data_IF_729849538013
#
_entry.id   IF_729849538013
#
_cell.length_a   1.000
_cell.length_b   1.000
_cell.length_c   1.000
_cell.angle_alpha   90.00
_cell.angle_beta   90.00
_cell.angle_gamma   90.00
#
_symmetry.space_group_name_H-M   'P 1'
#
loop_
_entity.id
_entity.type
_entity.pdbx_description
1 polymer ?
#
# COMPACT_ATOMS: atom_id res chain seq x y z
N UNK A 1 -0.33 -80.77 -8.35
CA UNK A 1 -0.21 -80.43 -7.01
C UNK A 1 0.77 -79.11 -7.39
N UNK A 2 0.35 -77.81 -6.72
CA UNK A 2 0.87 -76.36 -6.80
C UNK A 2 0.80 -75.45 -7.78
N UNK A 3 -0.26 -74.49 -8.02
CA UNK A 3 -0.59 -73.40 -8.51
C UNK A 3 0.94 -72.76 -7.95
N UNK A 4 0.62 -71.97 -8.56
CA UNK A 4 1.29 -70.24 -8.68
C UNK A 4 2.76 -69.77 -8.85
N UNK A 5 3.60 -69.25 -9.61
CA UNK A 5 4.16 -67.73 -9.60
C UNK A 5 4.01 -67.45 -11.06
N UNK A 6 3.03 -66.05 -11.39
CA UNK A 6 2.66 -65.06 -12.19
C UNK A 6 1.75 -64.01 -11.62
N UNK A 7 1.77 -63.58 -10.62
CA UNK A 7 0.98 -62.18 -10.15
C UNK A 7 1.89 -61.84 -9.82
N UNK A 8 2.73 -60.26 -9.71
CA UNK A 8 2.07 -59.06 -9.76
C UNK A 8 3.09 -58.22 -10.65
N UNK A 9 2.98 -57.71 -11.62
CA UNK A 9 3.35 -56.55 -12.57
C UNK A 9 2.91 -55.82 -12.83
N UNK A 10 1.26 -55.76 -13.41
CA UNK A 10 0.63 -55.04 -13.85
C UNK A 10 -0.82 -54.11 -13.14
N UNK A 11 -0.23 -54.51 -11.59
CA UNK A 11 -1.37 -53.84 -10.72
C UNK A 11 -0.70 -52.61 -9.74
N UNK A 12 0.97 -52.28 -10.11
CA UNK A 12 1.29 -50.94 -9.38
C UNK A 12 0.90 -49.92 -10.52
N UNK A 13 0.78 -50.12 -11.99
CA UNK A 13 0.23 -48.40 -12.40
C UNK A 13 -0.45 -48.36 -12.61
N UNK A 14 -1.73 -48.29 -11.26
CA UNK A 14 -3.23 -48.28 -11.26
C UNK A 14 -3.34 -47.19 -9.94
N UNK A 15 -2.49 -46.84 -8.99
CA UNK A 15 -2.40 -45.82 -7.97
C UNK A 15 -1.29 -45.09 -7.94
N UNK A 16 -1.45 -43.44 -8.62
CA UNK A 16 -0.70 -42.11 -8.15
C UNK A 16 -1.09 -41.28 -9.25
N UNK A 17 -2.38 -41.71 -8.87
CA UNK A 17 -3.25 -39.94 -9.92
C UNK A 17 -3.87 -39.58 -8.92
N UNK A 18 -2.79 -39.04 -7.52
CA UNK A 18 -3.14 -37.87 -6.50
C UNK A 18 -3.79 -36.64 -7.37
N UNK A 19 -5.30 -36.61 -7.20
CA UNK A 19 -5.91 -35.58 -7.31
C UNK A 19 -5.11 -34.04 -6.23
N UNK A 20 -4.59 -33.47 -7.47
CA UNK A 20 -3.33 -32.31 -7.35
C UNK A 20 -4.82 -31.42 -6.78
N UNK A 21 -4.75 -31.56 -5.63
CA UNK A 21 -5.98 -30.34 -4.88
C UNK A 21 -5.57 -28.79 -5.89
N UNK A 22 -6.55 -28.08 -6.23
CA UNK A 22 -6.59 -26.86 -7.15
C UNK A 22 -5.39 -26.36 -5.93
N UNK A 23 -4.26 -26.21 -6.22
CA UNK A 23 -3.28 -25.37 -5.74
C UNK A 23 -4.01 -23.49 -5.93
N UNK A 24 -4.22 -23.52 -4.55
CA UNK A 24 -4.77 -22.06 -5.04
C UNK A 24 -3.31 -20.84 -4.46
N UNK A 25 -3.17 -20.06 -5.97
CA UNK A 25 -1.91 -19.60 -5.93
C UNK A 25 -2.37 -18.21 -5.21
N UNK A 26 -1.62 -18.33 -4.07
CA UNK A 26 -1.34 -17.25 -3.54
C UNK A 26 -0.63 -16.09 -3.81
N UNK A 27 -1.10 -14.64 -4.09
CA UNK A 27 -0.83 -13.47 -4.83
C UNK A 27 0.20 -13.23 -3.80
N UNK A 28 1.49 -12.54 -5.00
CA UNK A 28 2.30 -11.48 -3.97
C UNK A 28 1.44 -11.05 -3.18
N UNK A 29 2.65 -10.26 -2.24
CA UNK A 29 1.96 -8.77 -1.89
C UNK A 29 1.45 -7.98 -2.52
N UNK A 30 2.64 -7.44 -3.73
CA UNK A 30 2.08 -6.74 -4.68
C UNK A 30 0.54 -6.63 -5.05
N UNK A 31 0.78 -8.24 -6.12
CA UNK A 31 -0.07 -8.43 -6.53
C UNK A 31 -1.51 -8.30 -6.01
N UNK A 32 -1.52 -8.93 -4.92
CA UNK A 32 -2.68 -8.70 -3.88
C UNK A 32 -3.22 -7.29 -3.41
N UNK A 33 -2.17 -6.40 -3.38
CA UNK A 33 -2.50 -4.87 -3.46
C UNK A 33 -3.24 -4.03 -4.42
N UNK A 34 -2.32 -4.60 -5.54
CA UNK A 34 -2.89 -3.86 -6.90
C UNK A 34 -4.42 -4.26 -7.10
N UNK A 35 -4.60 -5.21 -6.51
CA UNK A 35 -6.04 -6.44 -7.11
C UNK A 35 -6.91 -6.01 -5.97
N UNK A 36 -6.60 -6.59 -4.72
CA UNK A 36 -7.40 -5.74 -3.68
C UNK A 36 -7.34 -5.41 -2.76
N UNK A 37 -6.52 -4.22 -2.65
CA UNK A 37 -6.34 -2.93 -1.52
C UNK A 37 -7.81 -2.52 -1.07
N UNK A 38 -8.26 -1.89 -2.10
CA UNK A 38 -9.40 -1.01 -2.28
C UNK A 38 -10.90 -1.90 -1.72
N UNK A 39 -10.83 -3.72 -1.51
CA UNK A 39 -11.87 -4.00 -1.54
C UNK A 39 -12.12 -4.33 0.10
N UNK A 40 -10.77 -3.55 0.86
CA UNK A 40 -10.45 -4.04 2.67
C UNK A 40 -11.29 -3.17 2.98
N UNK A 41 -12.00 -3.37 4.07
CA UNK A 41 -12.41 -2.05 4.89
C UNK A 41 -11.06 -1.19 5.40
N UNK A 42 -11.18 0.22 5.52
CA UNK A 42 -10.24 0.93 6.43
C UNK A 42 -10.28 0.49 8.05
N UNK A 43 -8.84 0.83 8.09
CA UNK A 43 -8.59 0.44 9.74
C UNK A 43 -8.94 1.55 10.32
N UNK A 44 -7.16 2.48 9.67
CA UNK A 44 -7.25 4.16 10.36
C UNK A 44 -6.73 4.43 8.84
N UNK A 45 -6.63 6.12 9.29
CA UNK A 45 -5.66 6.85 7.72
C UNK A 45 -5.22 8.05 9.39
N UNK A 46 -4.10 8.09 8.89
CA UNK A 46 -3.06 8.66 9.54
C UNK A 46 -2.39 10.02 8.88
N UNK A 47 -1.73 11.27 9.51
CA UNK A 47 -0.68 12.06 8.43
C UNK A 47 -0.01 12.83 9.95
N UNK A 48 1.29 12.83 10.05
CA UNK A 48 1.87 13.75 10.42
C UNK A 48 1.36 15.02 11.08
N UNK A 49 1.62 15.65 12.14
CA UNK A 49 1.15 16.96 12.71
C UNK A 49 2.15 17.96 11.94
N UNK A 50 1.55 19.16 11.54
CA UNK A 50 2.38 20.44 11.04
C UNK A 50 2.77 20.16 9.62
N UNK A 51 1.80 19.00 8.85
CA UNK A 51 2.23 18.86 7.52
C UNK A 51 1.77 19.78 6.88
N UNK A 52 1.12 20.86 6.68
CA UNK A 52 0.51 21.77 6.05
C UNK A 52 1.70 23.25 6.35
N UNK A 53 2.07 23.41 7.68
CA UNK A 53 2.62 24.39 7.65
C UNK A 53 4.51 24.04 7.11
N UNK A 54 4.89 23.13 7.00
CA UNK A 54 6.13 22.33 6.65
C UNK A 54 5.95 22.07 5.14
N UNK A 55 4.60 21.63 4.79
CA UNK A 55 5.08 21.63 3.28
C UNK A 55 4.89 20.00 2.68
N UNK A 56 5.17 18.96 4.22
CA UNK A 56 5.76 17.07 3.97
C UNK A 56 4.61 16.62 4.63
N UNK A 57 3.63 16.05 4.07
CA UNK A 57 3.11 14.93 4.71
C UNK A 57 3.52 13.43 4.54
N UNK A 58 3.91 13.28 5.43
CA UNK A 58 3.29 11.74 6.22
C UNK A 58 2.15 10.95 6.05
N UNK A 59 1.85 10.55 5.06
CA UNK A 59 0.42 9.80 4.82
C UNK A 59 0.51 8.18 4.79
N UNK A 60 -0.18 7.32 6.46
CA UNK A 60 -0.57 6.42 6.29
C UNK A 60 -1.92 5.85 5.77
N UNK A 61 -2.42 4.81 5.25
CA UNK A 61 -3.13 4.22 4.90
C UNK A 61 -3.19 3.22 5.50
N UNK A 62 -4.18 2.20 6.43
CA UNK A 62 -4.17 0.88 6.97
C UNK A 62 -5.80 0.52 6.66
N UNK A 63 -5.79 -0.84 5.80
CA UNK A 63 -6.89 -1.34 5.75
C UNK A 63 -6.90 -2.92 6.57
N UNK A 64 -8.25 -3.08 7.03
CA UNK A 64 -8.50 -4.93 7.59
C UNK A 64 -8.92 -5.71 6.76
N UNK A 65 -7.75 -6.93 6.70
CA UNK A 65 -8.09 -8.24 6.50
C UNK A 65 -8.82 -9.06 7.01
N UNK A 66 -9.71 -9.89 5.90
CA UNK A 66 -11.01 -10.83 7.36
C UNK A 66 -10.39 -11.90 8.54
N UNK A 67 -8.82 -11.99 8.53
CA UNK A 67 -8.05 -12.59 9.44
C UNK A 67 -7.76 -11.73 10.78
N UNK A 68 -8.15 -10.48 10.81
CA UNK A 68 -7.48 -9.28 11.78
C UNK A 68 -6.23 -8.70 11.33
N UNK A 69 -5.67 -9.47 10.31
CA UNK A 69 -4.25 -8.58 10.23
C UNK A 69 -4.68 -7.35 9.15
N UNK A 70 -3.61 -6.45 9.22
CA UNK A 70 -3.34 -5.12 8.97
C UNK A 70 -2.53 -5.31 6.93
N UNK A 71 -2.94 -4.78 6.12
CA UNK A 71 -2.00 -3.65 5.43
C UNK A 71 -2.14 -2.72 5.18
N UNK A 72 -0.75 -1.59 5.52
CA UNK A 72 -0.95 -0.93 4.90
C UNK A 72 0.41 0.15 3.73
N UNK A 73 -0.14 1.48 3.88
CA UNK A 73 0.60 2.01 2.94
C UNK A 73 0.87 3.36 3.63
N UNK A 74 2.14 3.95 3.49
CA UNK A 74 2.67 5.30 3.93
C UNK A 74 3.43 6.04 2.75
N UNK A 75 3.01 6.81 2.33
CA UNK A 75 3.39 7.93 1.21
C UNK A 75 3.93 9.55 2.02
N UNK A 76 5.69 9.48 1.59
CA UNK A 76 6.10 10.44 1.89
C UNK A 76 5.85 11.47 0.18
N UNK A 77 4.62 12.71 0.83
CA UNK A 77 3.90 13.87 0.12
C UNK A 77 4.56 15.02 0.34
N UNK A 78 5.62 15.91 -1.16
CA UNK A 78 6.12 16.84 -1.01
C UNK A 78 5.08 17.82 -1.67
N UNK A 79 4.03 18.31 -0.57
CA UNK A 79 2.86 19.25 -1.23
C UNK A 79 3.56 20.76 -1.86
N UNK A 80 5.26 21.01 -1.67
CA UNK A 80 5.54 22.38 -2.40
C UNK A 80 6.10 22.35 -3.47
N UNK A 81 6.17 21.11 -4.25
CA UNK A 81 6.82 20.76 -5.49
C UNK A 81 7.18 19.41 -5.85
N UNK A 82 7.33 18.29 -5.10
CA UNK A 82 7.89 16.76 -6.49
C UNK A 82 6.69 16.08 -5.95
N UNK A 83 5.61 16.25 -4.88
CA UNK A 83 4.28 15.27 -5.14
C UNK A 83 4.82 14.42 -4.19
N UNK A 84 4.53 12.69 -4.43
CA UNK A 84 5.17 11.59 -3.85
C UNK A 84 6.50 11.32 -3.88
N UNK A 85 7.34 11.54 -2.75
CA UNK A 85 8.84 11.67 -2.90
C UNK A 85 9.26 9.71 -2.83
N UNK A 86 8.80 9.22 -1.60
CA UNK A 86 8.61 7.90 -1.25
C UNK A 86 7.26 7.47 -1.03
N UNK A 87 7.71 6.24 -0.74
CA UNK A 87 6.33 4.92 -0.38
C UNK A 87 7.03 3.88 -0.01
N UNK A 88 6.36 3.57 0.97
CA UNK A 88 6.38 2.17 1.73
C UNK A 88 5.03 1.21 1.95
N UNK A 89 4.92 -0.40 2.18
CA UNK A 89 3.94 -0.86 2.71
C UNK A 89 4.20 -1.85 3.71
N UNK A 90 3.27 -2.07 4.57
CA UNK A 90 3.56 -3.28 5.19
C UNK A 90 2.52 -4.36 4.90
N UNK A 91 2.71 -5.29 4.76
CA UNK A 91 1.64 -6.75 4.24
C UNK A 91 0.57 -7.76 4.92
N UNK A 92 -0.16 -7.17 5.81
CA UNK A 92 -0.80 -8.86 6.01
C UNK A 92 -0.70 -8.81 7.48
N UNK A 93 0.13 -8.14 8.37
CA UNK A 93 0.91 -8.11 9.49
C UNK A 93 -0.03 -8.69 10.85
N UNK A 94 0.10 -8.64 11.48
CA UNK A 94 -0.56 -8.81 12.85
C UNK A 94 -0.95 -7.38 13.41
N UNK A 95 -1.80 -7.10 14.07
CA UNK A 95 -2.22 -5.38 14.45
C UNK A 95 -1.38 -4.99 15.35
N UNK A 96 -0.96 -6.15 16.47
CA UNK A 96 0.16 -5.67 16.89
C UNK A 96 1.52 -5.69 16.57
N UNK A 97 1.94 -6.31 15.72
CA UNK A 97 3.52 -5.63 14.83
C UNK A 97 3.07 -4.73 13.99
N UNK A 98 1.55 -4.15 13.66
CA UNK A 98 1.43 -2.70 13.08
C UNK A 98 1.73 -1.63 14.12
N UNK A 99 0.83 -1.68 15.30
CA UNK A 99 0.97 -0.90 16.31
C UNK A 99 2.38 -0.46 16.94
N UNK A 100 3.38 -1.41 17.18
CA UNK A 100 4.35 -1.34 17.30
C UNK A 100 5.26 -0.96 15.99
N UNK A 101 5.15 -1.38 14.76
CA UNK A 101 6.09 -0.42 14.11
C UNK A 101 5.58 0.84 13.91
N UNK A 102 4.07 1.39 14.31
CA UNK A 102 3.95 3.16 14.41
C UNK A 102 4.34 3.39 15.14
N UNK A 103 4.57 2.98 16.55
CA UNK A 103 5.28 3.65 17.49
C UNK A 103 6.80 3.86 17.55
N UNK A 104 7.20 2.85 16.85
CA UNK A 104 8.66 2.73 16.20
C UNK A 104 9.14 4.17 15.74
N UNK A 105 8.19 4.99 15.07
CA UNK A 105 8.60 6.02 14.14
C UNK A 105 8.43 7.35 15.45
N UNK A 106 9.74 7.19 16.26
CA UNK A 106 9.66 8.38 17.48
C UNK A 106 9.75 9.83 16.96
N UNK A 107 10.19 10.28 15.40
CA UNK A 107 10.31 11.36 14.83
C UNK A 107 9.10 12.15 14.43
N UNK A 108 7.83 10.79 13.82
CA UNK A 108 6.86 11.42 13.68
C UNK A 108 5.52 11.55 14.65
N UNK A 109 5.48 12.79 15.13
CA UNK A 109 3.80 12.61 15.41
C UNK A 109 2.80 12.44 14.74
N UNK A 110 2.07 11.34 14.57
CA UNK A 110 0.59 11.00 13.90
C UNK A 110 -0.36 11.61 14.51
N UNK A 111 -1.27 12.05 13.45
CA UNK A 111 -2.67 12.62 14.26
C UNK A 111 -3.84 11.84 13.06
N UNK A 112 -4.59 11.13 13.64
CA UNK A 112 -5.58 10.45 13.06
C UNK A 112 -6.50 11.02 12.00
N UNK A 113 -6.90 11.27 10.57
CA UNK A 113 -7.61 11.24 9.79
C UNK A 113 -8.26 10.64 8.84
N UNK A 114 -9.56 11.42 8.55
CA UNK A 114 -10.58 10.52 6.98
C UNK A 114 -9.23 10.36 6.85
N UNK A 115 -10.50 9.14 5.85
CA UNK A 115 -9.76 8.76 4.69
C UNK A 115 -9.90 9.53 3.46
N UNK A 116 -11.09 10.67 3.35
CA UNK A 116 -11.07 11.39 2.77
C UNK A 116 -10.17 12.20 2.42
N UNK A 117 -9.16 12.77 3.99
CA UNK A 117 -7.93 13.58 3.58
C UNK A 117 -6.86 12.90 3.19
N UNK A 118 -6.99 11.28 3.73
CA UNK A 118 -5.54 10.94 3.38
C UNK A 118 -5.42 11.55 1.43
N UNK A 119 -6.42 10.65 0.78
CA UNK A 119 -6.74 10.63 -0.34
C UNK A 119 -6.44 12.08 -1.11
N UNK A 120 -7.00 13.28 -0.87
CA UNK A 120 -6.91 14.24 -1.41
C UNK A 120 -5.57 15.04 -0.76
N UNK A 121 -4.51 14.52 0.28
CA UNK A 121 -3.45 15.10 0.43
C UNK A 121 -2.41 14.19 -1.08
N UNK A 122 -2.53 12.89 -0.80
CA UNK A 122 -1.75 12.49 -1.70
C UNK A 122 -2.04 12.77 -3.42
N UNK A 123 -3.24 12.93 -3.52
CA UNK A 123 -3.69 13.31 -4.95
C UNK A 123 -3.08 14.94 -5.38
N UNK A 124 -3.56 15.79 -4.60
CA UNK A 124 -3.14 16.72 -4.60
C UNK A 124 -1.47 17.29 -5.02
N UNK A 125 -0.30 16.77 -4.20
CA UNK A 125 0.71 16.64 -4.06
C UNK A 125 0.83 16.15 -5.78
N UNK A 126 0.37 14.86 -6.26
CA UNK A 126 0.59 13.96 -7.43
C UNK A 126 0.66 15.55 -8.25
N UNK A 127 -1.02 15.91 -8.60
CA UNK A 127 -1.47 16.96 -9.14
C UNK A 127 -0.60 18.20 -9.95
N UNK A 128 -0.23 18.47 -8.26
CA UNK A 128 1.02 20.06 -8.19
C UNK A 128 2.17 19.37 -9.30
N UNK A 129 2.41 18.25 -8.58
CA UNK A 129 3.77 18.14 -9.14
C UNK A 129 4.09 17.37 -10.63
N UNK A 130 2.87 17.06 -11.19
CA UNK A 130 2.37 17.26 -12.46
C UNK A 130 2.68 18.16 -13.60
N UNK A 131 2.34 19.62 -12.48
CA UNK A 131 2.28 20.61 -13.63
C UNK A 131 3.76 20.95 -13.43
N UNK A 132 4.40 20.74 -12.75
CA UNK A 132 6.38 20.83 -13.17
C UNK A 132 6.74 19.46 -13.77
N UNK A 133 6.38 18.56 -14.36
CA UNK A 133 6.72 17.35 -14.73
C UNK A 133 7.51 16.46 -14.12
N UNK A 134 7.05 16.53 -12.87
CA UNK A 134 7.89 15.96 -12.09
C UNK A 134 7.04 14.30 -11.83
N UNK A 135 7.37 13.46 -11.78
CA UNK A 135 6.67 12.22 -11.60
C UNK A 135 7.03 11.84 -10.45
N UNK A 136 5.60 10.70 -9.33
CA UNK A 136 5.99 10.27 -8.64
C UNK A 136 6.67 8.98 -8.27
N UNK A 137 7.19 8.58 -7.15
CA UNK A 137 8.06 7.38 -6.95
C UNK A 137 7.79 6.19 -7.41
N UNK A 138 8.56 5.56 -8.22
CA UNK A 138 8.60 4.26 -9.14
C UNK A 138 7.62 3.03 -8.08
N UNK A 139 7.28 2.85 -6.53
CA UNK A 139 6.71 2.16 -6.08
C UNK A 139 5.80 2.66 -6.08
N UNK A 140 5.52 3.91 -6.13
CA UNK A 140 4.30 4.38 -5.73
C UNK A 140 3.03 3.99 -7.25
N UNK A 141 3.61 4.29 -8.58
CA UNK A 141 2.84 3.82 -9.31
C UNK A 141 3.09 2.07 -9.83
N UNK A 142 3.86 1.28 -9.36
CA UNK A 142 3.75 0.04 -9.25
C UNK A 142 3.23 -0.96 -8.63
N UNK A 143 2.59 -0.19 -6.76
CA UNK A 143 2.10 -0.79 -5.99
C UNK A 143 1.29 0.23 -5.23
N UNK A 144 1.69 0.93 -4.83
CA UNK A 144 0.97 1.54 -3.57
C UNK A 144 -0.14 2.39 -3.96
N UNK A 145 -0.05 3.53 -4.84
CA UNK A 145 -1.28 3.60 -5.40
C UNK A 145 -2.78 3.18 -5.11
N UNK A 146 -2.48 1.49 -5.49
CA UNK A 146 -3.68 0.93 -5.56
C UNK A 146 -4.16 0.99 -4.16
N UNK A 147 -3.58 1.04 -2.92
CA UNK A 147 -4.44 1.16 -2.00
C UNK A 147 -5.38 2.43 -1.65
N UNK A 148 -5.33 3.40 -2.73
CA UNK A 148 -6.22 4.44 -2.88
C UNK A 148 -7.34 4.46 -3.94
N UNK A 149 -8.27 4.59 -3.82
CA UNK A 149 -9.76 4.69 -4.48
C UNK A 149 -8.94 5.57 -5.70
N UNK A 150 -9.56 5.40 -7.06
CA UNK A 150 -9.17 6.42 -8.42
C UNK A 150 -9.83 7.89 -7.87
N UNK A 151 -9.05 8.62 -8.40
CA UNK A 151 -9.18 10.12 -8.55
C UNK A 151 -10.35 10.34 -8.99
N UNK A 152 -11.38 10.57 -8.54
CA UNK A 152 -13.04 10.50 -9.13
C UNK A 152 -13.94 11.39 -8.27
N UNK A 153 -15.19 11.92 -8.85
CA UNK A 153 -15.99 12.00 -8.13
C UNK A 153 -16.38 11.50 -6.47
N UNK A 154 -16.26 9.73 -6.59
CA UNK A 154 -16.87 9.28 -5.62
C UNK A 154 -16.01 9.42 -4.19
N UNK A 155 -14.82 10.31 -4.06
CA UNK A 155 -14.28 10.71 -2.86
C UNK A 155 -14.47 12.29 -3.35
N UNK A 156 -15.24 12.67 -1.89
CA UNK A 156 -15.33 13.95 -1.81
C UNK A 156 -13.76 15.33 -1.80
N UNK A 157 -14.01 16.28 -2.62
CA UNK A 157 -12.83 16.86 -3.27
C UNK A 157 -12.66 17.79 -1.83
N UNK A 158 -11.57 17.70 -1.18
CA UNK A 158 -10.93 18.95 0.30
C UNK A 158 -9.48 19.49 -0.39
N UNK A 159 -10.06 20.81 -0.97
CA UNK A 159 -9.32 21.88 -1.38
C UNK A 159 -7.79 21.64 0.43
N UNK A 160 -6.51 21.09 -0.77
CA UNK A 160 -5.11 21.10 -0.42
C UNK A 160 -4.24 21.98 -1.14
N UNK A 161 -3.52 22.78 0.24
CA UNK A 161 -2.67 24.09 -0.85
C UNK A 161 -1.61 23.25 -1.10
N UNK A 162 -1.30 23.87 -2.18
CA UNK A 162 0.56 23.22 -2.70
C UNK A 162 1.21 24.51 -3.01
N UNK A 163 2.31 24.11 -3.17
CA UNK A 163 3.54 25.42 -2.97
C UNK A 163 3.22 26.09 -1.95
N UNK A 164 4.16 27.02 -2.78
CA UNK A 164 4.58 28.39 -1.24
C UNK A 164 4.28 29.57 -2.21
N UNK A 165 3.63 30.06 -1.65
CA UNK A 165 3.31 31.75 -1.97
C UNK A 165 2.92 31.68 -3.32
N UNK A 166 1.96 30.55 -3.55
CA UNK A 166 1.69 30.01 -5.35
C UNK A 166 2.85 29.64 -5.97
N UNK A 167 4.00 29.24 -5.39
CA UNK A 167 4.87 28.79 -6.87
C UNK A 167 5.12 27.60 -5.88
N UNK A 168 6.29 26.93 -6.87
CA UNK A 168 7.17 25.57 -6.77
C UNK A 168 7.57 26.08 -5.40
N UNK A 169 8.10 25.18 -4.10
CA UNK A 169 8.96 25.33 -3.35
C UNK A 169 10.29 24.22 -2.80
N UNK A 170 11.15 24.48 -3.57
CA UNK A 170 12.02 23.27 -3.23
C UNK A 170 12.92 22.73 -1.85
N UNK A 171 12.91 22.14 -1.30
CA UNK A 171 13.79 22.08 0.34
C UNK A 171 14.31 21.09 -0.07
N UNK A 172 15.67 21.11 0.21
CA UNK A 172 16.76 19.27 -0.22
C UNK A 172 16.53 19.25 1.10
N UNK A 173 15.86 17.77 1.67
CA UNK A 173 15.75 16.70 2.31
C UNK A 173 17.37 16.27 2.85
N UNK A 174 17.44 15.73 3.88
CA UNK A 174 18.56 15.14 4.09
C UNK A 174 19.19 14.02 3.45
N UNK A 175 18.76 13.46 2.82
CA UNK A 175 18.91 12.59 1.43
C UNK A 175 18.54 13.00 0.11
N UNK A 176 18.10 14.04 -0.23
CA UNK A 176 18.27 14.32 -1.25
C UNK A 176 19.25 14.97 -2.28
N UNK A 177 20.05 14.37 -3.33
CA UNK A 177 21.34 14.96 -3.88
C UNK A 177 21.56 16.08 -4.59
#
# INVERSE_FOLDING_TARGET
MAKNQSITINNIRKMAKKKMGKVIQMLSPENYIRKKARSLPVFECLVNTEWKEQGVAHVVVARNHTNGNITSCMYLVDLFCLGVKNTQYLFNIPEAEYQEKKEGMEYIVFEPISYTLAHNIVFAGLEYAEEFGFKPHKDFTSVTQFMLEEDTDEVELIDIECGKDGKPFFVNGPYDD
#
